data_IF_001726100544
#
_entry.id   IF_001726100544
#
_cell.length_a   1.000
_cell.length_b   1.000
_cell.length_c   1.000
_cell.angle_alpha   90.00
_cell.angle_beta   90.00
_cell.angle_gamma   90.00
#
_symmetry.space_group_name_H-M   'P 1'
#
loop_
_entity.id
_entity.type
_entity.pdbx_description
1 polymer ?
#
# COMPACT_ATOMS: atom_id res chain seq x y z
N UNK A 1 15.42 -52.94 35.61
CA UNK A 1 14.54 -54.02 35.74
C UNK A 1 13.00 -54.02 34.49
N UNK A 2 13.32 -54.75 33.71
CA UNK A 2 12.75 -55.60 32.98
C UNK A 2 11.25 -54.99 32.52
N UNK A 3 11.47 -55.13 31.09
CA UNK A 3 11.46 -55.79 30.15
C UNK A 3 9.88 -56.24 29.33
N UNK A 4 9.76 -56.43 28.11
CA UNK A 4 8.19 -57.55 27.88
C UNK A 4 7.23 -56.72 27.00
N UNK A 5 7.31 -57.04 25.78
CA UNK A 5 7.13 -58.13 24.81
C UNK A 5 6.28 -57.16 23.47
N UNK A 6 7.41 -57.57 22.20
CA UNK A 6 6.81 -57.99 21.39
C UNK A 6 6.00 -59.05 20.89
N UNK A 7 5.91 -59.24 19.26
CA UNK A 7 4.53 -60.13 18.84
C UNK A 7 4.05 -60.34 17.92
N UNK A 8 4.39 -60.20 16.38
CA UNK A 8 4.05 -61.20 15.24
C UNK A 8 4.93 -60.13 14.00
N UNK A 9 4.84 -61.07 12.94
CA UNK A 9 5.27 -62.45 12.79
C UNK A 9 6.01 -62.75 11.10
N UNK A 10 7.02 -63.29 10.90
CA UNK A 10 7.66 -63.94 9.95
C UNK A 10 7.25 -63.22 8.59
N UNK A 11 7.65 -63.20 7.35
CA UNK A 11 8.81 -64.39 6.42
C UNK A 11 9.53 -63.79 6.01
N UNK A 12 10.96 -64.70 5.67
CA UNK A 12 11.90 -64.91 4.68
C UNK A 12 12.30 -64.33 3.51
N UNK A 13 14.10 -64.06 3.06
CA UNK A 13 14.34 -64.42 1.62
C UNK A 13 15.32 -63.55 1.79
N UNK A 14 16.62 -64.09 1.86
CA UNK A 14 18.09 -64.14 1.49
C UNK A 14 18.77 -62.84 1.10
N UNK A 15 20.37 -62.74 1.07
CA UNK A 15 21.51 -61.44 0.88
C UNK A 15 21.79 -61.18 -0.55
N UNK A 16 22.30 -60.34 -1.03
CA UNK A 16 23.52 -60.23 -1.71
C UNK A 16 24.12 -58.55 -1.05
N UNK A 17 25.65 -58.92 -1.30
CA UNK A 17 26.55 -57.56 -0.73
C UNK A 17 26.68 -56.45 -2.08
N UNK A 18 27.52 -55.54 -0.97
CA UNK A 18 28.71 -54.38 -1.83
C UNK A 18 27.51 -53.19 -2.13
N UNK A 19 28.10 -52.28 -2.29
CA UNK A 19 29.00 -51.48 -0.99
C UNK A 19 29.23 -50.22 -1.51
N UNK A 20 29.02 -49.08 -0.53
CA UNK A 20 29.77 -47.51 -0.63
C UNK A 20 29.27 -47.03 0.71
N UNK A 21 29.56 -46.25 1.77
CA UNK A 21 29.34 -45.62 2.83
C UNK A 21 30.17 -44.35 2.07
N UNK A 22 28.91 -43.46 2.23
CA UNK A 22 29.45 -41.81 2.69
C UNK A 22 28.46 -41.76 3.57
N UNK A 23 28.56 -41.04 5.02
CA UNK A 23 27.24 -40.60 6.21
C UNK A 23 27.19 -38.93 6.01
N UNK A 24 26.00 -38.75 6.45
CA UNK A 24 25.54 -37.76 6.86
C UNK A 24 25.39 -36.30 6.33
N UNK A 25 23.78 -36.66 5.87
CA UNK A 25 22.92 -35.13 5.70
C UNK A 25 21.65 -35.98 6.37
N UNK A 26 21.12 -35.99 7.54
CA UNK A 26 19.84 -35.80 7.62
C UNK A 26 19.13 -34.47 7.39
N UNK A 27 18.67 -34.25 6.56
CA UNK A 27 17.61 -33.17 6.48
C UNK A 27 16.38 -33.10 5.44
N UNK A 28 15.42 -33.19 5.99
CA UNK A 28 14.02 -33.40 5.49
C UNK A 28 13.66 -32.50 4.40
N UNK A 29 14.04 -32.52 3.36
CA UNK A 29 14.23 -31.88 2.11
C UNK A 29 12.72 -32.06 1.79
N UNK A 30 11.50 -31.57 1.86
CA UNK A 30 10.36 -31.56 1.76
C UNK A 30 10.00 -30.68 0.67
N UNK A 31 10.56 -31.22 -0.67
CA UNK A 31 10.02 -30.60 -1.73
C UNK A 31 9.06 -30.56 -2.47
N UNK A 32 8.85 -29.13 -2.45
CA UNK A 32 7.18 -28.75 -2.30
C UNK A 32 6.87 -29.58 -3.81
N UNK A 33 6.61 -30.68 -4.40
CA UNK A 33 6.19 -30.52 -5.50
C UNK A 33 4.86 -30.18 -6.48
N UNK A 34 5.00 -28.89 -6.78
CA UNK A 34 4.24 -28.36 -7.10
C UNK A 34 3.61 -28.42 -8.65
N UNK A 35 2.47 -29.57 -8.46
CA UNK A 35 1.46 -29.89 -9.62
C UNK A 35 1.54 -28.89 -10.65
N UNK A 36 1.86 -29.40 -11.67
CA UNK A 36 1.65 -28.18 -13.02
C UNK A 36 0.57 -28.05 -13.60
N UNK A 37 -0.74 -28.48 -12.85
CA UNK A 37 -2.07 -27.57 -13.17
C UNK A 37 -2.10 -26.23 -12.48
N UNK A 38 -1.30 -25.77 -11.80
CA UNK A 38 -1.38 -24.51 -11.34
C UNK A 38 -0.51 -23.69 -12.27
N UNK A 39 0.08 -24.18 -13.39
CA UNK A 39 0.07 -23.20 -14.34
C UNK A 39 -1.40 -22.93 -14.99
N UNK A 40 -2.00 -21.90 -14.52
CA UNK A 40 -3.37 -20.88 -15.00
C UNK A 40 -2.70 -21.02 -16.82
N UNK A 41 -3.87 -21.13 -17.67
CA UNK A 41 -3.50 -21.40 -18.77
C UNK A 41 -2.87 -19.82 -19.17
N UNK A 42 -2.10 -19.59 -20.03
CA UNK A 42 -1.37 -18.62 -21.22
C UNK A 42 -2.45 -17.85 -20.95
N UNK A 43 -2.41 -16.61 -19.75
CA UNK A 43 -3.15 -15.51 -19.21
C UNK A 43 -2.96 -15.18 -21.04
N UNK A 44 -4.33 -15.08 -21.96
CA UNK A 44 -4.03 -14.13 -22.76
C UNK A 44 -4.21 -13.06 -22.51
N UNK A 45 -3.54 -11.99 -22.74
CA UNK A 45 -3.61 -10.43 -22.01
C UNK A 45 -5.35 -10.00 -22.91
N UNK A 46 -6.34 -10.27 -22.43
CA UNK A 46 -7.11 -9.23 -21.73
C UNK A 46 -7.20 -8.07 -20.92
N UNK A 47 -6.75 -7.01 -21.44
CA UNK A 47 -6.81 -5.97 -21.13
C UNK A 47 -8.18 -5.50 -19.95
N UNK A 48 -7.99 -6.24 -18.77
CA UNK A 48 -9.24 -5.91 -17.91
C UNK A 48 -9.52 -4.82 -17.25
N UNK A 49 -10.73 -4.13 -17.70
CA UNK A 49 -10.64 -2.90 -17.46
C UNK A 49 -11.61 -2.75 -16.38
N UNK A 50 -10.87 -2.18 -15.13
CA UNK A 50 -11.84 -2.69 -13.99
C UNK A 50 -12.48 -1.09 -13.83
N UNK A 51 -13.97 -0.92 -13.98
CA UNK A 51 -14.42 0.26 -13.47
C UNK A 51 -14.81 0.49 -11.98
N UNK A 52 -14.55 2.06 -11.49
CA UNK A 52 -14.83 2.48 -10.28
C UNK A 52 -15.20 4.23 -10.37
N UNK A 53 -15.91 4.48 -9.44
CA UNK A 53 -16.03 5.89 -9.33
C UNK A 53 -15.46 6.29 -7.64
N UNK A 54 -14.87 7.56 -8.78
CA UNK A 54 -14.42 8.55 -7.35
C UNK A 54 -15.14 9.63 -7.03
N UNK A 55 -15.97 9.56 -6.10
CA UNK A 55 -17.02 10.39 -4.88
C UNK A 55 -16.18 11.47 -4.69
N UNK A 56 -15.03 11.05 -3.89
CA UNK A 56 -14.48 12.31 -3.58
C UNK A 56 -12.99 12.65 -3.51
N UNK A 57 -11.85 13.43 -3.11
CA UNK A 57 -10.64 13.57 -3.05
C UNK A 57 -10.42 14.68 -2.10
N UNK A 58 -8.97 13.99 -1.38
CA UNK A 58 -8.79 15.29 -0.42
C UNK A 58 -7.57 14.91 -0.27
N UNK A 59 -6.23 16.23 -0.02
CA UNK A 59 -4.91 16.21 -0.57
C UNK A 59 -4.71 17.42 0.87
N UNK A 60 -2.98 17.21 0.81
CA UNK A 60 -2.14 17.58 1.74
C UNK A 60 -0.83 17.64 1.37
N UNK A 61 -0.41 19.12 1.29
CA UNK A 61 1.38 19.18 1.17
C UNK A 61 1.86 20.35 1.26
N UNK A 62 3.11 20.51 2.15
CA UNK A 62 3.03 21.86 3.08
C UNK A 62 3.06 23.17 1.90
N UNK A 63 2.31 24.11 2.66
CA UNK A 63 1.71 25.32 2.03
C UNK A 63 0.71 25.37 0.56
N UNK A 64 0.01 23.95 0.78
CA UNK A 64 -1.23 23.69 0.11
C UNK A 64 -2.15 22.51 0.99
N UNK A 65 -3.40 23.61 1.27
CA UNK A 65 -4.15 22.61 1.93
C UNK A 65 -5.31 22.82 1.54
N UNK A 66 -6.38 21.90 1.22
CA UNK A 66 -7.64 21.98 1.01
C UNK A 66 -7.91 21.98 -0.45
N UNK A 67 -8.95 21.86 -1.00
CA UNK A 67 -9.41 21.72 -2.56
C UNK A 67 -9.08 22.46 -3.38
N UNK A 68 -9.20 23.59 -2.98
CA UNK A 68 -8.75 24.75 -3.99
C UNK A 68 -7.16 25.23 -4.30
N UNK A 69 -6.25 24.74 -3.26
CA UNK A 69 -4.94 24.93 -3.56
C UNK A 69 -4.07 23.99 -4.33
N UNK A 70 -5.41 22.80 -4.09
CA UNK A 70 -4.81 21.52 -5.31
C UNK A 70 -5.27 21.63 -6.52
N UNK A 71 -6.41 22.22 -6.70
CA UNK A 71 -6.82 22.58 -8.01
C UNK A 71 -5.64 23.54 -8.84
N UNK A 72 -5.27 24.87 -8.33
CA UNK A 72 -4.79 25.84 -8.46
C UNK A 72 -3.05 25.26 -8.66
N UNK A 73 -3.02 24.25 -7.73
CA UNK A 73 -1.43 23.54 -8.00
C UNK A 73 -1.56 22.68 -9.11
N UNK A 74 -2.75 21.77 -9.66
CA UNK A 74 -2.69 20.94 -10.41
C UNK A 74 -3.11 22.04 -12.06
N UNK A 75 -3.53 23.14 -11.81
CA UNK A 75 -3.39 23.85 -13.41
C UNK A 75 -1.88 24.31 -13.71
N UNK A 76 -1.09 24.60 -12.53
CA UNK A 76 0.34 25.53 -12.60
C UNK A 76 1.10 24.40 -11.84
N UNK A 77 1.44 23.24 -12.27
CA UNK A 77 2.21 22.22 -11.15
C UNK A 77 3.40 22.86 -11.40
N UNK A 78 4.15 22.58 -10.06
CA UNK A 78 5.47 22.91 -9.47
C UNK A 78 5.97 21.83 -8.76
N UNK A 79 7.23 21.49 -8.27
CA UNK A 79 7.78 20.39 -7.38
C UNK A 79 6.80 20.62 -5.94
N UNK A 80 6.71 19.53 -5.34
CA UNK A 80 5.89 19.48 -3.80
C UNK A 80 7.26 19.59 -3.02
N UNK A 81 6.83 20.46 -1.94
CA UNK A 81 7.88 21.05 -0.75
C UNK A 81 8.23 19.56 0.16
N UNK A 82 9.37 20.03 0.71
CA UNK A 82 9.73 18.75 1.47
C UNK A 82 9.47 18.73 3.18
N UNK A 83 9.00 20.09 3.42
CA UNK A 83 8.68 20.47 5.03
C UNK A 83 8.01 20.87 5.33
N UNK A 84 6.99 19.85 6.08
CA UNK A 84 5.86 20.62 6.74
C UNK A 84 4.99 19.46 7.64
N UNK A 85 4.05 19.89 8.64
CA UNK A 85 3.40 19.01 9.16
C UNK A 85 1.81 19.55 9.89
N UNK A 86 0.77 18.88 9.24
CA UNK A 86 -0.67 19.76 9.25
C UNK A 86 -0.65 19.67 10.72
N UNK A 87 -1.32 20.66 11.58
CA UNK A 87 -1.77 20.78 13.01
C UNK A 87 -2.31 19.78 13.44
N UNK A 88 -3.39 18.94 12.79
CA UNK A 88 -4.73 18.14 12.89
C UNK A 88 -5.10 18.42 14.44
N UNK A 89 -6.09 19.43 14.05
CA UNK A 89 -6.62 19.90 15.38
C UNK A 89 -8.12 19.16 15.39
N UNK A 90 -8.76 18.37 14.52
CA UNK A 90 -9.55 17.60 14.55
C UNK A 90 -8.78 16.24 15.37
N UNK A 91 -8.07 16.29 15.54
CA UNK A 91 -7.84 14.44 16.31
C UNK A 91 -8.14 15.25 17.88
N UNK A 92 -7.97 14.29 18.53
CA UNK A 92 -8.25 14.06 20.50
C UNK A 92 -6.55 15.04 20.67
N UNK A 93 -6.20 15.51 21.44
CA UNK A 93 -5.36 16.00 21.91
C UNK A 93 -3.82 14.97 22.38
N UNK A 94 -4.40 13.77 22.55
CA UNK A 94 -3.88 12.76 23.08
C UNK A 94 -3.15 11.99 21.94
N UNK A 95 -4.18 11.61 21.03
CA UNK A 95 -3.89 10.88 19.58
C UNK A 95 -2.80 11.50 19.15
N UNK A 96 -3.51 13.15 18.60
CA UNK A 96 -2.44 13.59 17.80
C UNK A 96 -0.45 13.86 18.45
N UNK A 97 -0.75 13.55 19.45
CA UNK A 97 0.59 13.27 19.67
C UNK A 97 1.31 12.26 20.01
N UNK A 98 0.81 11.33 19.54
CA UNK A 98 1.41 9.67 18.98
C UNK A 98 1.55 9.70 17.85
N UNK A 99 0.44 10.87 16.57
CA UNK A 99 0.92 10.60 15.31
C UNK A 99 2.34 11.25 14.67
N UNK A 100 2.91 10.55 14.16
CA UNK A 100 4.10 10.83 13.36
C UNK A 100 3.66 11.98 12.24
N UNK A 101 4.50 12.52 11.84
CA UNK A 101 4.63 13.81 10.47
C UNK A 101 3.48 13.02 9.15
N UNK A 102 4.04 11.81 8.91
CA UNK A 102 3.47 11.21 8.04
C UNK A 102 2.08 10.91 8.42
N UNK A 103 1.82 10.31 9.06
CA UNK A 103 0.56 10.16 9.97
C UNK A 103 -0.47 11.11 9.76
N UNK A 104 -0.28 12.15 10.23
CA UNK A 104 -0.44 13.91 10.20
C UNK A 104 -1.20 14.12 8.77
N UNK A 105 -0.01 14.17 8.00
CA UNK A 105 -0.51 14.34 6.53
C UNK A 105 -1.35 13.21 5.51
N UNK A 106 -1.63 11.88 6.40
CA UNK A 106 -2.67 10.52 5.65
C UNK A 106 -3.71 11.03 6.49
N UNK A 107 -3.88 11.07 7.81
CA UNK A 107 -5.30 11.42 8.59
C UNK A 107 -6.16 12.97 8.70
N UNK A 108 -4.96 13.80 7.47
CA UNK A 108 -5.56 15.06 7.54
C UNK A 108 -6.37 14.78 6.05
N UNK A 109 -5.55 14.55 4.86
CA UNK A 109 -6.43 14.11 3.88
C UNK A 109 -7.69 13.11 3.78
N UNK A 110 -7.47 11.53 4.76
CA UNK A 110 -8.44 11.05 4.97
C UNK A 110 -9.57 11.56 5.56
N UNK A 111 -9.33 12.63 6.72
CA UNK A 111 -10.24 12.85 7.34
C UNK A 111 -11.41 14.24 6.33
N UNK A 112 -10.41 14.93 5.37
CA UNK A 112 -11.04 15.68 4.77
C UNK A 112 -11.83 15.16 3.38
N UNK A 113 -11.40 13.67 3.25
CA UNK A 113 -12.30 13.14 1.90
C UNK A 113 -13.41 12.33 2.49
N UNK A 114 -13.87 12.12 3.78
CA UNK A 114 -15.08 11.49 4.44
C UNK A 114 -15.76 12.12 5.34
N UNK A 115 -16.75 12.00 5.30
CA UNK A 115 -17.77 12.22 6.33
C UNK A 115 -18.01 11.71 7.46
N UNK A 116 -18.13 12.48 8.31
CA UNK A 116 -18.19 11.46 10.16
C UNK A 116 -18.42 10.26 9.78
N UNK A 117 -19.75 10.40 9.61
CA UNK A 117 -20.43 9.11 9.77
C UNK A 117 -20.26 7.65 9.03
N UNK A 118 -20.05 8.09 7.28
CA UNK A 118 -18.78 7.17 6.70
C UNK A 118 -17.40 6.69 7.24
N UNK A 119 -16.82 7.63 8.11
CA UNK A 119 -15.82 7.33 8.59
C UNK A 119 -15.58 6.19 9.14
N UNK A 120 -16.31 6.24 10.06
CA UNK A 120 -16.86 5.29 11.10
C UNK A 120 -16.95 3.58 10.88
N UNK A 121 -17.28 3.58 9.64
CA UNK A 121 -17.77 2.10 8.73
C UNK A 121 -17.56 2.11 6.90
N UNK A 122 -15.95 2.72 6.56
CA UNK A 122 -15.26 2.77 5.85
C UNK A 122 -14.26 1.31 5.76
N UNK A 123 -14.16 0.18 4.51
CA UNK A 123 -13.15 0.19 4.33
C UNK A 123 -12.11 0.79 3.90
N UNK A 124 -10.57 0.57 4.30
CA UNK A 124 -9.78 1.17 3.76
C UNK A 124 -7.85 0.47 3.60
N UNK A 125 -8.37 1.49 2.45
CA UNK A 125 -6.15 0.94 2.29
C UNK A 125 -5.37 2.28 2.56
N UNK A 126 -3.92 1.89 3.19
CA UNK A 126 -3.20 2.76 3.55
C UNK A 126 -2.19 2.23 2.88
N UNK A 127 -1.55 3.66 1.69
CA UNK A 127 -0.14 3.03 1.46
C UNK A 127 0.30 3.94 1.32
N UNK A 128 1.77 3.63 1.45
CA UNK A 128 2.97 4.48 1.68
C UNK A 128 3.94 3.72 1.15
N UNK A 129 5.40 4.48 0.00
CA UNK A 129 6.60 3.30 -0.52
C UNK A 129 7.37 3.22 1.01
N UNK A 130 7.56 4.08 1.59
CA UNK A 130 8.60 3.98 2.66
C UNK A 130 7.94 3.76 3.92
N UNK A 131 6.76 3.84 4.41
CA UNK A 131 6.45 3.62 5.35
C UNK A 131 6.44 4.76 6.51
N UNK A 132 7.03 4.35 8.16
CA UNK A 132 7.52 4.89 8.80
C UNK A 132 8.65 5.01 9.09
N UNK A 133 9.79 4.73 7.96
CA UNK A 133 11.12 4.14 8.05
C UNK A 133 11.93 5.24 8.56
N UNK A 134 11.72 6.37 8.53
CA UNK A 134 12.16 7.57 9.61
C UNK A 134 12.23 7.12 11.02
N UNK A 135 11.11 7.14 11.79
CA UNK A 135 10.92 6.48 13.02
C UNK A 135 11.83 5.61 13.37
N UNK A 136 11.59 4.35 12.33
CA UNK A 136 12.64 3.14 12.40
C UNK A 136 14.25 3.92 12.80
N UNK A 137 14.97 4.64 12.07
CA UNK A 137 16.03 4.74 12.05
C UNK A 137 16.43 5.44 13.47
N UNK A 138 15.73 6.01 14.05
CA UNK A 138 16.20 6.47 15.83
C UNK A 138 16.07 5.23 16.78
N UNK A 139 15.39 4.18 16.60
CA UNK A 139 15.30 3.23 17.18
C UNK A 139 16.35 1.94 16.74
N UNK A 140 17.13 2.17 15.74
CA UNK A 140 17.78 0.86 15.22
C UNK A 140 19.74 1.56 15.64
N UNK A 141 19.30 3.06 15.80
CA UNK A 141 20.40 3.89 16.54
C UNK A 141 20.48 3.43 17.51
N UNK A 142 19.46 3.43 18.90
CA UNK A 142 19.85 3.53 20.12
C UNK A 142 19.78 1.65 20.26
N UNK A 143 19.48 0.82 19.27
CA UNK A 143 19.50 -0.55 19.85
C UNK A 143 21.31 -1.00 19.45
N UNK A 144 21.82 -0.07 18.22
CA UNK A 144 23.25 -0.56 17.89
C UNK A 144 24.26 0.27 19.57
N UNK A 145 23.29 1.51 19.72
CA UNK A 145 24.18 1.77 21.13
C UNK A 145 23.72 1.10 22.53
N UNK A 146 23.34 -0.27 22.53
CA UNK A 146 22.67 -1.01 23.51
C UNK A 146 21.59 0.17 24.19
N UNK A 147 20.87 0.91 24.13
CA UNK A 147 19.88 1.86 24.64
C UNK A 147 18.78 1.41 25.13
N UNK A 148 17.68 1.64 26.07
CA UNK A 148 16.56 1.20 26.06
C UNK A 148 15.82 1.95 25.01
N UNK A 149 14.81 1.39 24.38
CA UNK A 149 13.81 1.30 23.18
C UNK A 149 12.42 1.94 23.77
N UNK A 150 12.06 2.58 23.60
CA UNK A 150 10.13 3.19 23.60
C UNK A 150 9.41 2.22 23.15
N UNK A 151 8.29 1.66 24.13
CA UNK A 151 7.34 0.40 23.45
C UNK A 151 6.59 1.70 22.19
N UNK A 152 6.16 3.08 22.85
CA UNK A 152 5.75 3.75 21.83
C UNK A 152 6.04 4.19 20.82
N UNK A 153 7.63 4.87 20.80
CA UNK A 153 7.53 4.79 19.65
C UNK A 153 8.04 3.68 18.33
N UNK A 154 8.04 2.20 19.26
CA UNK A 154 8.34 1.31 18.25
C UNK A 154 7.00 0.42 18.23
N UNK A 155 5.69 1.11 18.46
CA UNK A 155 4.37 1.27 17.82
C UNK A 155 4.11 2.03 16.42
N UNK A 156 4.65 2.56 16.49
CA UNK A 156 4.65 3.45 15.34
C UNK A 156 5.43 3.38 13.98
N UNK A 157 6.35 2.03 13.77
CA UNK A 157 7.38 1.52 13.09
C UNK A 157 7.23 0.53 12.28
N UNK A 158 5.81 0.18 12.65
CA UNK A 158 4.66 -0.78 11.71
C UNK A 158 4.11 -0.06 10.62
N UNK A 159 4.37 -0.17 9.28
CA UNK A 159 3.41 -0.15 8.22
C UNK A 159 2.00 0.53 8.32
N UNK A 160 1.49 -0.25 9.14
CA UNK A 160 -0.10 -0.01 9.10
C UNK A 160 0.20 1.04 10.34
N UNK A 161 0.90 1.32 11.18
CA UNK A 161 0.21 2.63 11.97
C UNK A 161 -0.73 3.80 11.96
N UNK A 162 -0.82 4.03 10.21
CA UNK A 162 -1.60 5.18 10.14
C UNK A 162 -3.03 4.60 9.83
N UNK A 163 -2.98 3.59 9.16
CA UNK A 163 -4.14 2.47 9.00
C UNK A 163 -5.14 2.41 10.96
N UNK A 164 -4.32 2.26 11.75
CA UNK A 164 -4.60 1.83 13.35
C UNK A 164 -5.09 3.20 13.89
N UNK A 165 -4.26 4.13 13.58
CA UNK A 165 -4.43 5.61 14.08
C UNK A 165 -5.42 5.81 13.66
N UNK A 166 -6.17 5.65 12.35
CA UNK A 166 -7.54 6.20 11.63
C UNK A 166 -8.81 5.61 12.31
N UNK A 167 -7.91 4.06 12.49
CA UNK A 167 -9.22 3.15 13.25
C UNK A 167 -10.05 3.98 14.80
N UNK A 168 -8.98 4.38 15.41
CA UNK A 168 -8.81 4.64 16.51
C UNK A 168 -9.28 6.13 16.34
N UNK A 169 -8.94 7.10 15.93
CA UNK A 169 -9.41 8.69 15.39
C UNK A 169 -10.95 8.51 15.08
N UNK A 170 -11.18 7.63 14.23
CA UNK A 170 -13.20 7.47 13.38
C UNK A 170 -13.87 6.19 14.14
N UNK A 171 -13.22 5.73 15.12
CA UNK A 171 -13.66 4.32 15.88
C UNK A 171 -14.21 3.68 14.55
N UNK A 172 -13.48 3.52 13.74
CA UNK A 172 -13.76 2.77 12.36
C UNK A 172 -12.79 1.01 12.92
N UNK A 173 -14.02 0.29 12.96
CA UNK A 173 -14.13 -1.72 13.10
C UNK A 173 -13.76 -2.23 11.98
N UNK A 174 -14.00 -1.56 10.57
CA UNK A 174 -13.94 -2.29 8.99
C UNK A 174 -12.34 -2.43 9.33
N UNK A 175 -12.26 -3.57 8.00
CA UNK A 175 -11.23 -3.71 7.84
C UNK A 175 -10.17 -2.64 6.62
N UNK A 176 -9.28 -2.87 6.79
CA UNK A 176 -7.80 -2.19 7.01
C UNK A 176 -7.04 -3.41 6.19
N UNK A 177 -6.06 -2.51 4.90
CA UNK A 177 -5.08 -3.00 4.42
C UNK A 177 -4.31 -1.82 4.35
N UNK A 178 -2.81 -2.22 4.27
CA UNK A 178 -1.91 -1.63 4.22
C UNK A 178 -0.84 -1.88 3.52
N UNK A 179 -0.28 -1.21 2.03
CA UNK A 179 -0.30 -1.56 1.02
C UNK A 179 1.60 -0.79 1.07
N UNK A 180 2.70 -1.49 0.11
CA UNK A 180 4.30 -0.65 -0.35
C UNK A 180 4.10 -1.66 -1.42
N UNK A 181 4.79 -0.96 -2.35
CA UNK A 181 5.50 -1.62 -3.67
C UNK A 181 6.11 -0.88 -4.21
N UNK A 182 7.15 0.06 -3.54
CA UNK A 182 7.98 1.03 -4.18
C UNK A 182 7.41 2.13 -5.35
N UNK A 183 7.79 2.18 -6.31
CA UNK A 183 7.10 3.14 -7.08
C UNK A 183 5.64 2.78 -7.80
N UNK A 184 5.52 1.46 -7.60
CA UNK A 184 3.95 1.29 -7.88
C UNK A 184 3.11 1.06 -6.64
N UNK A 185 3.52 1.84 -5.45
CA UNK A 185 2.57 1.90 -4.43
C UNK A 185 1.36 2.55 -5.01
N UNK A 186 1.30 3.46 -5.55
CA UNK A 186 -0.21 4.52 -5.85
C UNK A 186 -0.99 3.29 -6.46
N UNK A 187 -0.05 2.52 -7.32
CA UNK A 187 -1.40 2.15 -8.39
C UNK A 187 -1.45 0.31 -7.52
N UNK A 188 -0.65 -0.10 -6.71
CA UNK A 188 -1.04 -1.16 -5.95
C UNK A 188 -1.71 -0.76 -4.98
N UNK A 189 -1.76 0.84 -4.45
CA UNK A 189 -2.57 0.52 -3.31
C UNK A 189 -4.30 1.20 -3.78
N UNK A 190 -4.34 1.53 -5.17
CA UNK A 190 -5.94 1.40 -6.26
C UNK A 190 -6.26 -0.04 -6.63
N UNK A 191 -5.49 -0.71 -6.69
CA UNK A 191 -5.69 -2.07 -6.86
C UNK A 191 -6.22 -2.59 -5.91
N UNK A 192 -5.87 -2.80 -4.93
CA UNK A 192 -6.46 -3.08 -3.23
C UNK A 192 -7.30 -2.36 -3.03
N UNK A 193 -7.49 -1.18 -3.28
CA UNK A 193 -8.93 -0.71 -3.34
C UNK A 193 -10.11 -0.98 -4.06
N UNK A 194 -9.69 -1.52 -5.38
CA UNK A 194 -10.92 -2.13 -6.60
C UNK A 194 -10.93 -3.63 -5.48
N UNK A 195 -10.29 -4.19 -5.03
CA UNK A 195 -10.54 -5.55 -4.29
C UNK A 195 -11.11 -5.59 -3.32
N UNK A 196 -11.01 -4.85 -1.98
CA UNK A 196 -12.31 -4.12 -1.59
C UNK A 196 -13.48 -4.18 -2.18
N UNK A 197 -13.93 -3.25 -3.03
CA UNK A 197 -15.08 -2.98 -3.71
C UNK A 197 -15.28 -4.13 -4.15
N UNK A 198 -14.77 -5.34 -4.92
CA UNK A 198 -15.22 -6.71 -5.46
C UNK A 198 -15.93 -7.51 -4.19
N UNK A 199 -15.32 -6.97 -3.06
CA UNK A 199 -15.80 -8.20 -1.58
C UNK A 199 -16.98 -7.21 -1.21
N UNK A 200 -17.17 -5.97 -1.48
CA UNK A 200 -18.43 -5.65 -0.30
C UNK A 200 -19.15 -4.43 -1.83
N UNK A 201 -19.84 -4.77 -2.54
CA UNK A 201 -19.85 -3.64 -3.84
C UNK A 201 -20.38 -2.45 -3.33
N UNK A 202 -21.24 -2.25 -2.16
CA UNK A 202 -22.27 -1.30 -1.94
C UNK A 202 -21.56 -0.71 -0.44
N UNK A 203 -20.41 -0.69 -0.12
CA UNK A 203 -19.29 -0.15 0.62
C UNK A 203 -18.52 0.42 -0.22
N UNK A 204 -18.15 2.11 -0.08
CA UNK A 204 -16.99 2.96 -0.12
C UNK A 204 -16.24 2.17 0.37
N UNK A 205 -14.83 2.97 -0.25
CA UNK A 205 -13.22 2.20 0.41
C UNK A 205 -12.63 3.66 0.16
N UNK A 206 -11.87 3.78 1.48
CA UNK A 206 -11.15 4.92 1.64
C UNK A 206 -9.58 4.78 1.11
N UNK A 207 -8.72 4.94 -0.35
CA UNK A 207 -7.16 5.03 -0.42
C UNK A 207 -7.21 5.76 -0.12
N UNK A 208 -5.83 5.61 1.03
CA UNK A 208 -4.75 7.14 1.34
C UNK A 208 -3.09 6.90 1.13
N UNK A 209 -3.06 7.62 0.34
CA UNK A 209 -1.83 7.28 -0.21
C UNK A 209 -0.09 8.40 0.28
N UNK A 210 0.57 8.46 1.39
CA UNK A 210 1.55 9.43 1.40
C UNK A 210 2.77 9.48 1.69
N UNK A 211 3.86 9.76 1.57
CA UNK A 211 5.18 9.37 2.14
C UNK A 211 5.55 10.85 2.52
N UNK A 212 6.90 11.33 3.02
CA UNK A 212 7.42 11.77 4.05
C UNK A 212 9.47 12.01 3.31
N UNK A 213 9.68 13.32 3.35
CA UNK A 213 10.75 13.30 3.00
C UNK A 213 11.66 12.12 3.49
N UNK A 214 12.69 11.44 3.18
CA UNK A 214 13.40 10.42 4.06
C UNK A 214 14.65 10.58 4.65
N UNK A 215 15.29 10.71 6.06
CA UNK A 215 16.69 11.12 6.49
C UNK A 215 17.31 11.15 6.23
N UNK A 216 18.52 12.18 5.69
CA UNK A 216 19.53 12.47 4.65
C UNK A 216 20.40 11.42 4.63
N UNK A 217 20.63 10.27 5.76
CA UNK A 217 20.98 8.61 6.08
C UNK A 217 20.81 8.16 4.44
N UNK A 218 19.66 8.49 4.14
CA UNK A 218 18.86 7.35 3.29
C UNK A 218 19.03 8.28 1.65
N UNK A 219 19.25 9.63 1.56
CA UNK A 219 19.73 10.12 0.59
C UNK A 219 20.27 9.36 -1.03
N UNK A 220 21.93 8.75 -0.56
CA UNK A 220 22.63 8.27 -1.39
C UNK A 220 21.60 6.73 -2.51
N UNK A 221 20.31 6.40 -1.37
CA UNK A 221 19.46 5.22 -1.85
C UNK A 221 18.26 5.68 -2.44
N UNK A 222 18.23 7.33 -2.96
CA UNK A 222 16.63 7.44 -3.13
C UNK A 222 17.27 8.38 -4.52
N UNK A 223 16.36 7.92 -5.41
CA UNK A 223 16.02 8.77 -6.91
C UNK A 223 15.08 9.29 -6.82
N UNK A 224 13.87 8.80 -5.87
CA UNK A 224 12.61 9.82 -6.08
C UNK A 224 12.40 11.43 -5.59
N UNK A 225 11.02 12.05 -6.14
CA UNK A 225 11.05 13.26 -5.92
C UNK A 225 10.75 13.66 -4.17
N UNK A 226 12.14 13.86 -3.42
CA UNK A 226 11.88 14.26 -1.99
C UNK A 226 10.42 15.59 -1.81
N UNK A 227 9.65 15.09 -0.81
CA UNK A 227 8.37 15.95 -1.08
C UNK A 227 7.42 15.17 0.29
N UNK A 228 6.72 16.00 0.82
CA UNK A 228 5.93 15.56 1.61
C UNK A 228 4.67 16.05 1.36
N UNK A 229 3.50 14.84 1.01
CA UNK A 229 2.11 14.46 0.55
C UNK A 229 1.36 13.70 0.83
N UNK A 230 -0.12 13.57 1.12
CA UNK A 230 -0.92 12.93 1.22
C UNK A 230 -1.91 13.10 0.46
N UNK A 231 -2.73 11.82 -0.48
CA UNK A 231 -3.48 11.90 -1.03
C UNK A 231 -5.01 11.03 -0.60
N UNK A 232 -5.79 11.30 -0.43
CA UNK A 232 -6.75 10.49 -0.34
C UNK A 232 -8.13 10.04 -1.37
N UNK A 233 -8.59 9.69 -1.65
CA UNK A 233 -9.63 8.84 -2.78
C UNK A 233 -10.52 8.00 -1.97
N UNK A 234 -11.90 8.59 -2.26
CA UNK A 234 -13.14 8.05 -1.83
C UNK A 234 -14.16 7.19 -2.70
N UNK A 235 -13.45 6.11 -3.00
CA UNK A 235 -13.65 5.01 -4.35
C UNK A 235 -15.35 4.21 -3.70
N UNK A 236 -15.86 3.85 -4.90
CA UNK A 236 -17.10 3.18 -4.78
C UNK A 236 -17.83 2.77 -6.09
N UNK A 237 -18.78 1.92 -5.90
CA UNK A 237 -19.52 1.52 -7.63
C UNK A 237 -20.70 2.73 -7.92
N UNK A 238 -21.04 3.59 -6.62
CA UNK A 238 -21.89 4.50 -6.80
C UNK A 238 -22.14 5.42 -8.01
N UNK A 239 -23.04 6.48 -7.91
CA UNK A 239 -23.01 7.32 -8.84
C UNK A 239 -21.62 8.49 -9.00
N UNK A 240 -21.48 9.12 -9.65
CA UNK A 240 -19.86 10.15 -10.11
C UNK A 240 -19.41 9.55 -11.19
N UNK A 241 -18.27 10.45 -10.99
CA UNK A 241 -16.99 10.37 -12.37
C UNK A 241 -16.65 9.18 -12.17
N UNK A 242 -16.61 8.17 -13.77
CA UNK A 242 -15.95 7.02 -13.54
C UNK A 242 -14.86 7.05 -14.10
N UNK A 243 -14.16 5.86 -13.57
CA UNK A 243 -12.24 5.52 -13.91
C UNK A 243 -12.59 4.56 -14.08
N UNK A 244 -11.62 4.16 -15.29
CA UNK A 244 -11.72 2.32 -15.95
C UNK A 244 -9.66 2.37 -15.56
N UNK A 245 -9.30 1.31 -14.92
CA UNK A 245 -8.14 0.76 -14.40
C UNK A 245 -7.72 -0.38 -14.84
N UNK A 246 -6.79 0.06 -15.46
CA UNK A 246 -5.92 -1.51 -16.59
C UNK A 246 -4.59 -1.86 -16.23
N UNK A 247 -4.03 -2.73 -15.96
CA UNK A 247 -2.53 -3.05 -15.93
C UNK A 247 -2.15 -3.50 -17.86
N UNK A 248 -1.48 -2.50 -18.08
CA UNK A 248 -1.30 -3.15 -19.96
C UNK A 248 -0.01 -3.66 -19.79
N UNK A 249 0.41 -5.01 -20.16
CA UNK A 249 2.06 -5.49 -20.35
C UNK A 249 2.53 -4.45 -21.54
N UNK A 250 3.63 -3.96 -21.49
CA UNK A 250 4.76 -3.80 -22.13
C UNK A 250 5.29 -2.08 -21.64
N UNK A 251 6.26 -1.80 -22.18
CA UNK A 251 7.15 -0.67 -22.17
C UNK A 251 6.53 0.29 -22.51
N UNK A 252 5.31 1.29 -22.28
CA UNK A 252 4.63 2.25 -22.74
C UNK A 252 5.88 2.89 -22.52
N UNK A 253 4.93 4.39 -23.23
CA UNK A 253 5.85 5.69 -23.15
C UNK A 253 5.77 6.19 -21.02
N UNK A 254 5.37 5.07 -20.23
CA UNK A 254 5.24 6.02 -18.69
C UNK A 254 5.95 7.06 -18.89
N UNK A 255 5.20 8.45 -17.75
CA UNK A 255 6.50 8.98 -17.86
C UNK A 255 6.61 9.33 -16.34
N UNK A 256 7.66 9.37 -15.55
CA UNK A 256 8.04 9.60 -14.54
C UNK A 256 8.11 11.30 -14.26
N UNK A 257 6.89 11.66 -13.96
CA UNK A 257 6.98 13.24 -12.94
C UNK A 257 7.71 13.53 -12.24
N UNK A 258 7.76 14.70 -11.96
CA UNK A 258 8.84 15.56 -10.64
C UNK A 258 8.14 15.67 -9.69
N UNK A 259 7.37 14.36 -9.36
CA UNK A 259 6.22 14.66 -7.87
C UNK A 259 5.80 13.32 -7.98
N UNK A 260 5.16 12.83 -6.85
CA UNK A 260 4.73 11.34 -6.85
C UNK A 260 3.55 11.20 -7.82
N UNK A 261 3.48 9.96 -8.11
CA UNK A 261 2.39 9.07 -9.12
C UNK A 261 0.71 9.65 -8.79
N UNK A 262 0.49 9.63 -7.34
CA UNK A 262 -0.58 10.01 -6.46
C UNK A 262 -0.93 11.46 -7.05
N UNK A 263 0.47 12.29 -6.95
CA UNK A 263 -0.08 13.76 -7.68
C UNK A 263 -0.52 13.79 -8.79
N UNK A 264 0.07 12.96 -9.35
CA UNK A 264 -0.19 13.20 -10.86
C UNK A 264 -1.25 12.57 -11.23
N UNK A 265 -1.60 11.58 -10.64
CA UNK A 265 -3.39 11.12 -10.60
C UNK A 265 -4.37 12.40 -10.60
N UNK A 266 -4.28 12.89 -9.24
CA UNK A 266 -4.99 13.60 -9.40
C UNK A 266 -5.22 15.13 -10.01
N UNK A 267 -3.92 15.67 -10.96
CA UNK A 267 -3.83 16.44 -12.28
C UNK A 267 -4.18 15.76 -13.03
N UNK A 268 -3.97 14.71 -13.58
CA UNK A 268 -5.06 14.23 -14.23
C UNK A 268 -6.39 14.17 -14.32
N UNK A 269 -6.85 13.53 -13.10
CA UNK A 269 -8.02 13.87 -12.80
C UNK A 269 -8.70 14.94 -13.37
N UNK A 270 -8.27 16.31 -13.08
CA UNK A 270 -8.93 17.77 -12.72
C UNK A 270 -8.37 18.16 -13.83
N UNK A 271 -7.91 17.65 -14.98
CA UNK A 271 -7.68 17.71 -16.20
C UNK A 271 -8.18 17.29 -17.47
N UNK A 272 -8.58 17.96 -18.55
CA UNK A 272 -9.02 17.64 -19.50
C UNK A 272 -8.51 16.11 -20.34
N UNK A 273 -7.84 15.19 -20.08
CA UNK A 273 -6.79 14.54 -20.61
C UNK A 273 -7.81 13.39 -20.23
N UNK A 274 -8.11 12.41 -21.58
CA UNK A 274 -8.74 10.74 -21.23
C UNK A 274 -8.34 9.62 -20.80
N UNK A 275 -6.89 9.75 -20.38
CA UNK A 275 -5.98 8.38 -19.85
C UNK A 275 -4.99 9.09 -19.32
N UNK A 276 -4.09 8.64 -18.54
CA UNK A 276 -2.80 8.61 -17.76
C UNK A 276 -2.60 7.11 -17.98
N UNK A 277 -1.26 6.96 -18.11
CA UNK A 277 -0.43 5.81 -17.93
C UNK A 277 1.07 6.35 -16.81
N UNK A 278 0.85 5.58 -16.09
CA UNK A 278 2.03 5.64 -14.71
C UNK A 278 2.75 4.04 -14.71
N UNK A 279 3.79 4.19 -14.31
CA UNK A 279 4.62 2.77 -14.34
C UNK A 279 6.01 2.82 -14.47
N UNK A 280 6.92 1.92 -14.04
CA UNK A 280 8.23 1.79 -14.51
C UNK A 280 8.84 0.39 -15.18
N UNK A 281 9.76 0.58 -16.34
CA UNK A 281 9.80 -0.97 -16.73
C UNK A 281 8.98 -1.89 -17.87
N UNK A 282 8.35 -2.50 -16.76
CA UNK A 282 7.86 -4.12 -17.72
C UNK A 282 6.45 -3.37 -17.81
N UNK A 283 5.74 -2.76 -16.54
CA UNK A 283 4.44 -2.50 -16.82
C UNK A 283 4.01 -1.29 -16.75
N UNK A 284 3.11 -1.08 -17.12
CA UNK A 284 2.14 0.46 -17.41
C UNK A 284 1.04 0.26 -16.55
N UNK A 285 0.65 0.62 -15.67
CA UNK A 285 -0.54 1.19 -15.15
C UNK A 285 -1.62 2.32 -15.94
N UNK A 286 -2.93 2.13 -15.95
CA UNK A 286 -3.42 3.12 -16.66
C UNK A 286 -4.42 3.37 -16.16
N UNK A 287 -4.95 4.66 -15.95
CA UNK A 287 -6.42 5.13 -15.79
C UNK A 287 -7.03 6.07 -16.73
N UNK A 288 -8.45 5.68 -16.99
CA UNK A 288 -9.23 6.22 -18.27
C UNK A 288 -10.24 6.78 -17.43
N UNK A 289 -10.91 8.16 -18.46
CA UNK A 289 -12.70 8.66 -17.71
C UNK A 289 -13.26 7.50 -18.76
N UNK A 290 -13.96 7.07 -18.21
CA UNK A 290 -15.11 6.01 -18.53
C UNK A 290 -16.54 6.87 -18.80
N UNK A 291 -16.91 7.27 -19.72
CA UNK A 291 -18.34 7.72 -20.26
C UNK A 291 -19.13 7.27 -18.92
N UNK A 292 -20.37 7.67 -17.85
CA UNK A 292 -21.07 6.34 -17.54
C UNK A 292 -22.11 5.97 -18.06
N UNK A 293 -21.79 4.81 -18.50
CA UNK A 293 -23.43 4.02 -19.26
C UNK A 293 -24.65 4.50 -17.94
N UNK A 294 -25.61 5.33 -18.59
CA UNK A 294 -26.31 5.28 -17.73
C UNK A 294 -27.41 3.95 -17.95
N UNK A 295 -27.59 2.85 -17.01
CA UNK A 295 -28.19 2.16 -17.23
C UNK A 295 -29.11 2.23 -16.13
#
# INVERSE_FOLDING_TARGET
MLRRTSGCGARRGAPCKQGNASPGCSGDDEFLRVRREQLHARARTWGVVIGVTLERWAAWSPGREGARAWQDWCARPVPLEEGGVPDARFLPPLLRRRCSPIARMMLTAAFECCDEEQRSHIGMVFASRHGNINESVGLFERLARREPLSPTRFSHTVHNAQAGLFSIAAANRFGSSSISAREETFACGFLEALTFLERDPNRPVLLVVGDAPLSDTFAPLVEEARCAYALALLLSNGPGPRIGFELASGAGDAVSPPWPDAAEFLRWHLSGAARLALGTGVRTWVWQKVEGSDG
#
